data_IF_533434418777
#
_entry.id   IF_533434418777
#
_cell.length_a   1.000
_cell.length_b   1.000
_cell.length_c   1.000
_cell.angle_alpha   90.00
_cell.angle_beta   90.00
_cell.angle_gamma   90.00
#
_symmetry.space_group_name_H-M   'P 1'
#
loop_
_entity.id
_entity.type
_entity.pdbx_description
1 polymer ?
#
# COMPACT_ATOMS: atom_id res chain seq x y z
N UNK A 1 -15.80 3.05 -6.41
CA UNK A 1 -14.66 1.25 -5.68
C UNK A 1 -15.16 1.26 -4.36
N UNK A 2 -14.48 1.74 -3.87
CA UNK A 2 -14.99 1.71 -1.80
C UNK A 2 -15.61 0.43 -1.43
N UNK A 3 -16.85 1.28 -1.71
CA UNK A 3 -17.90 1.21 -1.55
C UNK A 3 -18.72 -0.36 -2.26
N UNK A 4 -18.06 -0.99 -3.47
CA UNK A 4 -18.13 -2.53 -3.81
C UNK A 4 -17.53 -3.50 -2.67
N UNK A 5 -16.78 -3.48 -1.97
CA UNK A 5 -16.07 -3.97 -1.42
C UNK A 5 -16.55 -4.20 -0.14
N UNK A 6 -16.41 -5.13 0.03
CA UNK A 6 -16.80 -5.75 1.31
C UNK A 6 -16.08 -5.60 2.55
N UNK A 7 -16.16 -6.02 3.67
CA UNK A 7 -15.43 -5.34 4.77
C UNK A 7 -13.47 -5.42 4.76
N UNK A 8 -13.70 -6.94 4.57
CA UNK A 8 -12.61 -7.65 4.22
C UNK A 8 -11.50 -7.09 2.61
N UNK A 9 -12.30 -6.43 2.12
CA UNK A 9 -11.98 -5.77 0.45
C UNK A 9 -11.31 -4.14 1.05
N UNK A 10 -11.76 -3.88 1.78
CA UNK A 10 -12.16 -2.16 2.30
C UNK A 10 -10.22 -2.18 3.31
N UNK A 11 -10.53 -3.35 4.05
CA UNK A 11 -9.62 -3.62 4.99
C UNK A 11 -8.04 -3.57 4.26
N UNK A 12 -7.98 -4.96 3.25
CA UNK A 12 -7.04 -5.10 2.41
C UNK A 12 -6.68 -3.52 1.22
N UNK A 13 -7.55 -3.05 0.73
CA UNK A 13 -7.59 -1.63 0.17
C UNK A 13 -6.87 -0.69 1.30
N UNK A 14 -7.23 -0.29 2.33
CA UNK A 14 -6.73 0.81 3.36
C UNK A 14 -5.18 0.63 3.94
N UNK A 15 -4.98 -1.19 3.73
CA UNK A 15 -3.58 -1.64 4.02
C UNK A 15 -2.68 -1.30 3.13
N UNK A 16 -3.44 -1.60 1.78
CA UNK A 16 -2.38 -1.63 0.76
C UNK A 16 -1.73 0.16 0.28
N UNK A 17 -3.11 0.70 0.63
CA UNK A 17 -3.03 2.63 0.78
C UNK A 17 -1.78 2.85 1.39
N UNK A 18 -1.98 2.51 2.73
CA UNK A 18 -0.87 2.53 4.12
C UNK A 18 0.40 2.18 3.65
N UNK A 19 0.64 1.13 3.38
CA UNK A 19 2.37 0.63 3.02
C UNK A 19 2.65 1.33 1.41
N UNK A 20 1.65 1.92 0.26
CA UNK A 20 2.30 2.29 -0.25
C UNK A 20 2.39 3.50 -0.09
N UNK A 21 2.17 4.50 0.80
CA UNK A 21 2.23 5.90 1.29
C UNK A 21 3.58 6.04 1.98
N UNK A 22 3.44 4.81 2.98
CA UNK A 22 4.89 4.25 3.49
C UNK A 22 5.88 4.29 2.89
N UNK A 23 6.06 3.04 1.87
CA UNK A 23 7.39 2.86 1.02
C UNK A 23 7.47 4.21 0.26
N UNK A 24 6.29 4.92 -0.81
CA UNK A 24 6.57 6.32 -0.94
C UNK A 24 7.82 7.40 -0.33
N UNK A 25 7.11 7.17 1.03
CA UNK A 25 7.56 8.79 1.77
C UNK A 25 9.37 8.02 2.53
N UNK A 26 9.14 7.34 2.27
CA UNK A 26 10.52 6.56 2.84
C UNK A 26 11.92 6.42 1.22
N UNK A 27 10.75 6.66 0.02
CA UNK A 27 11.97 6.30 -0.71
C UNK A 27 13.15 7.51 -1.31
N UNK A 28 14.25 7.02 -1.30
CA UNK A 28 15.01 8.22 -1.29
C UNK A 28 14.63 9.40 -2.80
N UNK A 29 13.98 8.56 -3.59
CA UNK A 29 13.39 9.65 -5.32
C UNK A 29 12.57 10.74 -4.36
N UNK A 30 12.47 10.74 -3.28
CA UNK A 30 11.48 12.18 -2.64
C UNK A 30 12.41 13.08 -1.78
N UNK A 31 13.64 12.85 -1.51
CA UNK A 31 14.67 13.65 -0.93
C UNK A 31 13.96 14.01 0.40
N UNK A 32 13.16 13.01 1.68
CA UNK A 32 11.94 13.36 2.49
C UNK A 32 12.76 13.00 4.02
N UNK A 33 14.03 13.98 4.15
CA UNK A 33 14.90 13.89 4.80
C UNK A 33 15.86 12.46 5.53
N UNK A 34 16.56 12.78 6.39
CA UNK A 34 17.70 11.33 6.35
C UNK A 34 16.92 9.94 6.90
N UNK A 35 16.68 9.28 5.72
CA UNK A 35 15.98 8.35 5.85
C UNK A 35 17.22 7.31 6.15
N UNK A 36 17.04 6.14 6.83
CA UNK A 36 18.13 5.32 7.35
C UNK A 36 17.88 4.13 6.30
N UNK A 37 19.25 4.13 5.31
CA UNK A 37 19.45 3.09 4.52
C UNK A 37 18.66 1.72 4.13
N UNK A 38 18.52 0.89 5.32
CA UNK A 38 17.80 -0.06 5.93
C UNK A 38 15.94 0.08 5.42
N UNK A 39 15.42 1.27 5.89
CA UNK A 39 14.32 1.57 5.66
C UNK A 39 13.78 2.13 3.71
N UNK A 40 15.29 2.72 3.60
CA UNK A 40 15.03 3.08 1.85
C UNK A 40 15.37 1.90 0.98
N UNK A 41 15.89 0.55 1.64
CA UNK A 41 16.03 -0.25 0.39
C UNK A 41 15.28 -0.76 0.76
N UNK A 42 14.02 -1.09 1.63
CA UNK A 42 12.72 -1.33 1.69
C UNK A 42 11.61 -0.80 1.18
N UNK A 43 11.84 0.49 0.35
CA UNK A 43 10.66 1.34 -0.02
C UNK A 43 10.39 0.97 -1.21
N UNK A 44 10.94 0.36 -2.78
CA UNK A 44 9.91 -0.52 -3.50
C UNK A 44 9.52 -1.66 -3.08
N UNK A 45 10.23 -2.64 -2.53
CA UNK A 45 9.09 -3.55 -1.94
C UNK A 45 7.71 -3.64 -1.62
N UNK A 46 7.86 -2.39 -0.33
CA UNK A 46 6.62 -2.17 0.04
C UNK A 46 5.77 -1.46 -0.38
N UNK A 47 6.25 -0.49 -1.39
CA UNK A 47 5.20 0.13 -2.61
C UNK A 47 4.50 -1.04 -3.36
N UNK A 48 5.46 -1.91 -3.58
CA UNK A 48 4.40 -3.53 -5.07
C UNK A 48 4.00 -3.90 -3.69
N UNK A 49 4.35 -4.10 -2.33
CA UNK A 49 3.51 -4.85 -1.94
C UNK A 49 2.43 -3.93 -1.44
N UNK A 50 2.41 -3.01 -1.41
CA UNK A 50 1.23 -2.05 -1.09
C UNK A 50 0.07 -2.43 -2.27
N UNK A 51 0.75 -1.98 -3.52
CA UNK A 51 -0.01 -2.05 -5.17
C UNK A 51 -0.57 -3.48 -5.03
N UNK A 52 -0.12 -4.40 -4.64
CA UNK A 52 -0.41 -5.77 -4.84
C UNK A 52 -1.84 -5.82 -3.99
N UNK A 53 -1.63 -5.43 -2.82
CA UNK A 53 -2.80 -5.62 -1.79
C UNK A 53 -4.16 -4.59 -2.18
N UNK A 54 -3.51 -3.73 -2.76
CA UNK A 54 -5.01 -2.62 -3.56
C UNK A 54 -5.28 -3.32 -4.66
N UNK A 55 -5.15 -3.65 -5.43
CA UNK A 55 -5.13 -4.80 -6.11
C UNK A 55 -5.82 -5.96 -6.03
N UNK A 56 -5.15 -6.69 -4.92
CA UNK A 56 -6.21 -8.21 -4.62
C UNK A 56 -7.61 -7.39 -3.97
N UNK A 57 -7.26 -6.66 -3.41
CA UNK A 57 -8.88 -5.80 -2.89
C UNK A 57 -10.50 -6.22 -3.36
N UNK A 58 -9.79 -6.03 -4.96
CA UNK A 58 -10.58 -6.12 -5.60
C UNK A 58 -11.42 -7.65 -5.72
N UNK A 59 -10.79 -8.40 -5.39
CA UNK A 59 -11.54 -9.70 -5.64
C UNK A 59 -12.24 -9.82 -4.34
N UNK A 60 -12.59 -9.09 -3.19
CA UNK A 60 -12.85 -8.90 -2.28
C UNK A 60 -14.67 -8.45 -2.56
N UNK A 61 -15.42 -8.24 -3.43
CA UNK A 61 -16.37 -7.62 -3.95
C UNK A 61 -17.53 -7.87 -2.21
N UNK A 62 -18.13 -6.72 -1.94
CA UNK A 62 -19.42 -6.93 -1.32
C UNK A 62 -20.95 -8.41 -1.85
N UNK A 63 -20.38 -9.43 -2.17
CA UNK A 63 -22.38 -10.14 -1.88
C UNK A 63 -23.29 -9.18 -1.63
N UNK A 64 -23.84 -9.03 -2.10
CA UNK A 64 -25.78 -8.25 -1.86
C UNK A 64 -25.78 -9.68 -1.52
#
# INVERSE_FOLDING_TARGET
MINRLSKTGKTLYFLGMALFAAGFAVNPLLDIGDVPEAASNLSVPVIIGGILLIAASNFFKRNN
#
